data_IF_430387438239
#
_entry.id   IF_430387438239
#
_cell.length_a   1.000
_cell.length_b   1.000
_cell.length_c   1.000
_cell.angle_alpha   90.00
_cell.angle_beta   90.00
_cell.angle_gamma   90.00
#
_symmetry.space_group_name_H-M   'P 1'
#
loop_
_entity.id
_entity.type
_entity.pdbx_description
1 polymer ?
#
# COMPACT_ATOMS: atom_id res chain seq x y z
N UNK A 1 2.06 -0.81 7.55
CA UNK A 1 2.55 0.35 8.27
C UNK A 1 1.95 1.64 8.10
N UNK A 2 1.39 2.07 9.01
CA UNK A 2 0.67 3.44 9.27
C UNK A 2 1.53 4.51 10.14
N UNK A 3 1.53 5.76 10.19
CA UNK A 3 1.53 6.40 11.27
C UNK A 3 2.41 7.87 10.40
N UNK A 4 2.25 9.02 11.45
CA UNK A 4 2.91 9.89 11.32
C UNK A 4 4.89 10.29 11.15
N UNK A 5 5.61 10.23 10.21
CA UNK A 5 6.61 10.26 9.66
C UNK A 5 7.38 11.48 10.11
N UNK A 6 6.75 12.93 9.59
CA UNK A 6 7.15 13.95 10.02
C UNK A 6 8.18 14.31 9.12
N UNK A 7 8.43 14.14 8.03
CA UNK A 7 9.70 13.96 7.04
C UNK A 7 8.84 15.14 5.82
N UNK A 8 9.13 16.38 6.10
CA UNK A 8 8.61 17.61 5.28
C UNK A 8 8.84 17.70 3.81
N UNK A 9 10.49 17.40 4.27
CA UNK A 9 11.89 17.15 2.98
C UNK A 9 11.34 16.06 1.70
N UNK A 10 10.71 15.21 2.10
CA UNK A 10 10.37 14.23 1.34
C UNK A 10 9.21 14.62 0.26
N UNK A 11 9.18 14.30 -0.89
CA UNK A 11 8.15 14.11 -2.17
C UNK A 11 8.15 13.13 -2.45
N UNK A 12 6.43 12.74 -1.30
CA UNK A 12 6.14 11.54 -1.47
C UNK A 12 5.55 11.66 -3.08
N UNK A 13 4.38 10.61 -3.54
CA UNK A 13 4.95 9.11 -3.08
C UNK A 13 6.38 8.66 -3.64
N UNK A 14 7.25 9.88 -4.51
CA UNK A 14 8.05 9.36 -4.91
C UNK A 14 9.26 9.02 -3.97
N UNK A 15 9.41 9.34 -3.14
CA UNK A 15 10.30 9.39 -1.93
C UNK A 15 11.92 10.42 -2.39
N UNK A 16 11.64 11.45 -3.09
CA UNK A 16 13.03 12.04 -3.66
C UNK A 16 13.05 13.14 -2.27
N UNK A 17 14.48 12.89 -1.84
CA UNK A 17 14.45 14.08 -0.25
C UNK A 17 14.95 15.34 -0.94
N UNK A 18 14.43 16.34 -0.55
CA UNK A 18 14.82 17.96 -1.03
C UNK A 18 14.63 18.71 0.24
N UNK A 19 16.15 19.06 0.25
CA UNK A 19 16.48 19.91 1.65
C UNK A 19 17.24 19.06 3.06
N UNK A 20 16.38 19.61 3.96
CA UNK A 20 16.82 19.48 5.06
C UNK A 20 18.11 19.48 5.73
N UNK A 21 18.13 19.01 7.51
CA UNK A 21 19.80 18.98 7.73
C UNK A 21 19.97 17.59 7.26
N UNK A 22 21.64 17.29 7.40
CA UNK A 22 22.15 16.33 7.01
C UNK A 22 21.29 14.93 7.62
N UNK A 23 21.05 15.29 9.23
CA UNK A 23 20.41 13.86 9.88
C UNK A 23 19.35 14.15 9.80
N UNK A 24 17.88 14.72 9.27
CA UNK A 24 17.00 14.19 8.67
C UNK A 24 17.20 13.81 7.29
N UNK A 25 18.15 13.76 6.71
CA UNK A 25 18.20 13.11 4.82
C UNK A 25 18.80 11.87 5.37
N UNK A 26 19.41 11.39 6.50
CA UNK A 26 19.91 10.27 6.52
C UNK A 26 19.12 9.44 7.18
N UNK A 27 18.00 10.29 8.14
CA UNK A 27 16.90 8.85 8.86
C UNK A 27 15.63 8.74 7.16
N UNK A 28 15.48 10.04 6.36
CA UNK A 28 14.46 9.75 5.33
C UNK A 28 14.84 8.79 4.25
N UNK A 29 16.59 8.58 4.14
CA UNK A 29 17.13 7.61 3.31
C UNK A 29 17.09 6.10 4.13
N UNK A 30 17.21 6.22 5.58
CA UNK A 30 16.96 5.12 6.34
C UNK A 30 15.34 4.60 5.86
N UNK A 31 14.38 5.25 5.99
CA UNK A 31 13.33 5.03 6.11
C UNK A 31 13.22 4.55 4.75
N UNK A 32 13.50 5.10 3.50
CA UNK A 32 13.30 4.75 2.13
C UNK A 32 13.87 3.54 1.87
N UNK A 33 15.43 2.90 2.28
CA UNK A 33 16.02 1.68 2.40
C UNK A 33 15.44 0.93 3.25
N UNK A 34 15.05 1.13 3.82
CA UNK A 34 13.85 0.22 4.86
C UNK A 34 12.61 -0.62 3.66
N UNK A 35 11.65 0.35 3.40
CA UNK A 35 10.91 0.14 2.56
C UNK A 35 11.18 -0.52 1.53
N UNK A 36 12.09 -0.01 0.64
CA UNK A 36 12.57 -0.36 -0.42
C UNK A 36 12.64 -1.96 -0.37
N UNK A 37 13.49 -2.44 1.21
CA UNK A 37 14.18 -3.62 1.45
C UNK A 37 12.75 -4.44 1.37
N UNK A 38 11.69 -4.24 2.03
CA UNK A 38 10.24 -4.95 2.40
C UNK A 38 9.65 -4.84 1.50
N UNK A 39 9.79 -4.64 0.74
CA UNK A 39 8.86 -4.17 -0.95
C UNK A 39 7.70 -3.36 -0.41
N UNK A 40 7.70 -2.45 0.27
CA UNK A 40 6.67 -1.81 0.97
C UNK A 40 6.62 0.03 -0.03
N UNK A 41 5.23 -0.30 -0.64
CA UNK A 41 4.88 0.90 -1.31
C UNK A 41 4.18 2.31 -0.72
N UNK A 42 4.43 3.19 -0.54
CA UNK A 42 3.84 4.09 -0.13
C UNK A 42 2.47 4.59 -0.93
N UNK A 43 1.22 4.59 -0.59
CA UNK A 43 0.18 4.90 -1.15
C UNK A 43 -0.82 6.52 -0.80
N UNK A 44 -0.49 7.10 0.36
CA UNK A 44 -1.31 8.22 0.58
C UNK A 44 -0.53 9.34 -0.48
N UNK A 45 -1.19 9.62 -1.39
CA UNK A 45 -1.29 10.83 -2.41
C UNK A 45 -1.48 12.35 -2.27
N UNK A 46 -2.15 12.29 -1.18
CA UNK A 46 -3.23 13.77 -0.71
C UNK A 46 -1.99 14.38 0.37
N UNK A 47 -1.90 15.61 0.27
CA UNK A 47 -1.69 16.77 1.48
C UNK A 47 -2.47 15.56 2.77
N UNK A 48 -1.80 15.35 3.68
CA UNK A 48 -2.28 15.20 5.21
C UNK A 48 -2.33 16.22 6.18
N UNK A 49 -1.19 17.16 5.95
CA UNK A 49 -0.93 18.16 6.78
C UNK A 49 -0.42 19.70 5.89
N UNK A 50 -1.61 20.90 5.92
CA UNK A 50 -1.48 21.90 5.08
C UNK A 50 -1.56 21.03 3.67
N UNK A 51 -0.20 22.00 3.05
CA UNK A 51 0.75 21.24 1.69
C UNK A 51 1.76 20.00 1.62
N UNK A 52 1.86 19.53 2.67
CA UNK A 52 2.85 18.49 3.17
C UNK A 52 2.15 17.09 3.12
N UNK A 53 2.83 16.21 2.74
CA UNK A 53 2.12 14.26 3.22
C UNK A 53 3.44 14.17 4.37
N UNK A 54 3.17 14.13 5.45
CA UNK A 54 3.69 13.51 6.24
C UNK A 54 3.35 12.06 7.18
N UNK A 55 2.12 12.06 7.33
CA UNK A 55 1.68 10.92 7.28
C UNK A 55 1.39 9.83 6.15
N UNK A 56 2.24 8.94 6.33
CA UNK A 56 2.56 7.86 5.33
C UNK A 56 1.73 6.67 5.48
N UNK A 57 1.00 5.96 4.49
CA UNK A 57 0.40 4.69 4.60
C UNK A 57 1.65 3.49 3.70
N UNK A 58 2.29 2.61 3.91
CA UNK A 58 3.11 1.98 3.35
C UNK A 58 2.04 0.42 3.33
N UNK A 59 2.11 -0.55 2.33
CA UNK A 59 1.80 -1.72 1.81
C UNK A 59 2.84 -2.28 1.14
N UNK A 60 3.24 -3.90 1.37
CA UNK A 60 3.35 -4.93 0.32
C UNK A 60 2.50 -5.02 -0.34
N UNK A 61 1.38 -5.06 -0.96
CA UNK A 61 -0.22 -5.86 -1.57
C UNK A 61 -0.79 -4.31 -1.87
N UNK A 62 -0.32 -3.61 -2.94
CA UNK A 62 -1.13 -2.53 -3.49
C UNK A 62 -2.34 -2.31 -4.05
N UNK A 63 -3.12 -3.89 -4.54
CA UNK A 63 -3.71 -4.16 -4.86
C UNK A 63 -5.28 -4.63 -3.58
N UNK A 64 -4.34 -4.37 -2.80
CA UNK A 64 -5.92 -5.01 -1.61
C UNK A 64 -6.55 -3.51 -1.42
N UNK A 65 -5.67 -2.10 -1.88
CA UNK A 65 -6.12 -0.63 -1.46
C UNK A 65 -7.71 -0.62 -2.26
N UNK A 66 -8.85 -0.42 -1.96
CA UNK A 66 -9.78 0.01 -3.03
C UNK A 66 -9.81 1.66 -3.19
N UNK A 67 -9.92 2.16 -1.97
CA UNK A 67 -9.67 3.95 -1.64
C UNK A 67 -8.66 3.97 -0.75
N UNK A 68 -8.18 5.37 -0.94
CA UNK A 68 -7.44 6.40 -0.09
C UNK A 68 -7.98 7.43 -0.38
N UNK A 69 -8.20 8.50 0.68
CA UNK A 69 -8.60 9.63 0.91
C UNK A 69 -8.15 10.54 1.78
N UNK A 70 -7.51 11.86 2.24
CA UNK A 70 -7.47 12.96 3.25
C UNK A 70 -8.44 13.48 3.30
N UNK A 71 -9.24 13.86 4.10
CA UNK A 71 -10.34 15.18 4.57
C UNK A 71 -9.81 15.99 6.11
N UNK A 72 -9.61 16.86 5.47
CA UNK A 72 -9.81 17.94 6.79
C UNK A 72 -10.88 17.64 7.90
N UNK A 73 -10.64 18.17 8.94
CA UNK A 73 -11.25 18.27 10.05
C UNK A 73 -11.24 19.16 11.08
N UNK A 74 -12.05 19.38 12.12
CA UNK A 74 -12.18 20.48 13.39
C UNK A 74 -11.17 20.10 14.44
N UNK A 75 -10.98 18.52 14.20
CA UNK A 75 -9.91 18.33 15.42
C UNK A 75 -8.06 18.62 16.34
N UNK A 76 -7.84 18.87 14.43
CA UNK A 76 -6.48 18.82 14.53
C UNK A 76 -6.11 19.76 13.50
N UNK A 77 -4.55 19.89 13.42
CA UNK A 77 -4.37 20.92 12.03
C UNK A 77 -4.01 19.47 11.01
N UNK A 78 -3.34 17.62 11.12
CA UNK A 78 -4.25 16.86 10.50
C UNK A 78 -5.02 16.46 9.58
N UNK A 79 -5.20 16.24 8.74
CA UNK A 79 -6.16 15.60 7.55
C UNK A 79 -6.30 13.82 8.12
N UNK A 80 -7.72 14.02 8.29
CA UNK A 80 -8.24 12.47 8.69
C UNK A 80 -8.15 11.44 7.49
N UNK A 81 -7.15 10.53 7.93
CA UNK A 81 -6.80 9.71 6.76
C UNK A 81 -7.71 8.30 6.33
N UNK A 82 -8.56 8.06 5.40
CA UNK A 82 -9.55 6.86 5.03
C UNK A 82 -8.96 5.95 4.40
N UNK A 83 -8.68 4.53 4.32
CA UNK A 83 -8.24 3.45 3.51
C UNK A 83 -9.10 2.95 3.63
N UNK A 84 -9.68 2.24 2.96
CA UNK A 84 -10.29 0.52 2.66
C UNK A 84 -9.71 0.14 2.35
N UNK A 85 -9.32 -1.26 2.47
CA UNK A 85 -8.97 -2.49 1.91
C UNK A 85 -10.04 -3.65 2.12
N UNK A 86 -9.53 -4.41 1.14
CA UNK A 86 -10.24 -5.68 0.09
C UNK A 86 -9.37 -6.95 0.91
N UNK A 87 -9.98 -7.53 1.64
CA UNK A 87 -9.40 -9.28 2.05
C UNK A 87 -10.30 -10.23 1.19
N UNK A 88 -9.61 -10.94 0.67
CA UNK A 88 -10.00 -12.40 -0.09
C UNK A 88 -10.10 -13.31 0.66
N UNK A 89 -10.87 -13.52 1.62
CA UNK A 89 -10.75 -14.87 2.32
C UNK A 89 -11.06 -15.97 1.69
N UNK A 90 -9.68 -17.36 1.05
CA UNK A 90 -9.80 -18.54 1.27
C UNK A 90 -10.99 -18.88 1.48
N UNK A 91 -11.72 -19.43 0.72
CA UNK A 91 -12.94 -20.23 1.33
C UNK A 91 -12.38 -21.89 1.12
N UNK A 92 -12.11 -22.52 2.53
CA UNK A 92 -11.45 -24.20 2.44
C UNK A 92 -12.61 -24.56 1.78
N UNK A 93 -12.91 -25.27 0.43
CA UNK A 93 -13.54 -26.10 0.08
C UNK A 93 -13.51 -27.10 0.65
N UNK A 94 -14.46 -27.74 1.59
CA UNK A 94 -13.95 -29.02 2.15
C UNK A 94 -14.34 -30.02 1.24
N UNK A 95 -13.17 -30.59 0.90
CA UNK A 95 -13.31 -31.20 -0.42
C UNK A 95 -13.96 -32.33 0.93
N UNK A 96 -15.34 -32.22 0.18
CA UNK A 96 -15.80 -34.00 0.09
C UNK A 96 -15.83 -34.72 -0.49
N UNK A 97 -14.74 -35.80 -0.58
CA UNK A 97 -14.36 -36.63 -1.42
C UNK A 97 -15.12 -37.61 -2.25
N UNK A 98 -15.43 -37.34 -3.23
CA UNK A 98 -16.17 -38.12 -3.99
C UNK A 98 -14.79 -38.66 -5.08
N UNK A 99 -13.99 -39.62 -5.24
CA UNK A 99 -13.27 -40.13 -5.61
C UNK A 99 -14.07 -40.54 -6.96
N UNK A 100 -13.72 -40.06 -8.27
CA UNK A 100 -13.96 -40.34 -9.64
C UNK A 100 -13.01 -39.53 -10.29
N UNK A 101 -12.42 -40.17 -11.12
CA UNK A 101 -12.02 -39.63 -12.10
C UNK A 101 -11.36 -38.06 -12.80
N UNK A 102 -10.41 -38.06 -12.62
CA UNK A 102 -9.31 -37.28 -13.49
C UNK A 102 -9.86 -36.12 -14.28
N UNK A 103 -9.71 -34.60 -14.05
CA UNK A 103 -10.02 -33.54 -14.49
C UNK A 103 -9.01 -32.78 -14.84
N UNK A 104 -7.99 -33.00 -15.24
CA UNK A 104 -6.80 -32.69 -15.88
C UNK A 104 -6.62 -31.12 -15.90
N UNK A 105 -6.57 -29.88 -14.96
CA UNK A 105 -6.40 -28.45 -14.91
C UNK A 105 -6.26 -27.90 -16.34
N UNK A 106 -5.56 -28.89 -17.32
CA UNK A 106 -5.45 -28.26 -18.78
C UNK A 106 -6.93 -27.99 -19.79
N UNK A 107 -7.98 -28.58 -18.98
CA UNK A 107 -9.28 -28.56 -19.71
C UNK A 107 -10.01 -27.49 -19.87
N UNK A 108 -9.42 -26.59 -19.15
CA UNK A 108 -9.73 -25.02 -19.26
C UNK A 108 -9.34 -24.14 -20.28
N UNK A 109 -8.78 -24.34 -20.91
CA UNK A 109 -8.00 -23.67 -21.72
C UNK A 109 -8.33 -24.00 -23.05
N UNK A 110 -9.43 -23.67 -23.73
CA UNK A 110 -9.79 -23.75 -25.04
C UNK A 110 -9.21 -22.30 -25.97
N UNK A 111 -8.17 -23.32 -26.15
CA UNK A 111 -7.59 -22.56 -27.47
C UNK A 111 -8.70 -22.87 -28.76
N UNK A 112 -9.52 -21.80 -29.32
CA UNK A 112 -9.61 -21.75 -30.42
C UNK A 112 -8.73 -21.69 -31.86
N UNK A 113 -8.50 -22.29 -32.71
CA UNK A 113 -7.95 -21.77 -33.77
C UNK A 113 -9.10 -21.39 -35.05
N UNK A 114 -8.72 -20.78 -35.64
CA UNK A 114 -9.52 -20.30 -37.00
C UNK A 114 -9.45 -21.65 -37.94
#
# INVERSE_FOLDING_TARGET
MCGDFNFPHIKWPKGIVFGGTSEEQVQARALKKHSDREFLSQQIRQPTRQNNILDLFFTNNPASISLHRAENNIFSDHNLIIINTTYKRKSTLRYEGNSSAGSSPFKAYNFYTE
#
